data_IF_735178938616
#
_entry.id   IF_735178938616
#
_cell.length_a   1.000
_cell.length_b   1.000
_cell.length_c   1.000
_cell.angle_alpha   90.00
_cell.angle_beta   90.00
_cell.angle_gamma   90.00
#
_symmetry.space_group_name_H-M   'P 1'
#
loop_
_entity.id
_entity.type
_entity.pdbx_description
1 polymer ?
#
# COMPACT_ATOMS: atom_id res chain seq x y z
N UNK A 1 -16.70 23.94 -2.72
CA UNK A 1 -16.32 22.84 -1.06
C UNK A 1 -16.61 21.81 -1.60
N UNK A 2 -17.78 21.08 -1.29
CA UNK A 2 -18.33 20.25 -2.11
C UNK A 2 -17.09 18.91 -3.18
N UNK A 3 -17.65 19.89 -4.43
CA UNK A 3 -16.90 19.52 -5.59
C UNK A 3 -15.23 19.54 -5.05
N UNK A 4 -14.39 20.30 -4.41
CA UNK A 4 -13.37 20.76 -4.47
C UNK A 4 -12.56 19.83 -3.13
N UNK A 5 -13.38 19.34 -2.31
CA UNK A 5 -13.21 18.28 -1.30
C UNK A 5 -13.39 16.67 -1.99
N UNK A 6 -14.28 16.97 -3.23
CA UNK A 6 -13.97 15.14 -3.59
C UNK A 6 -12.92 14.94 -4.61
N UNK A 7 -12.33 16.24 -5.31
CA UNK A 7 -11.51 16.43 -6.15
C UNK A 7 -10.08 16.26 -5.72
N UNK A 8 -9.85 16.76 -4.46
CA UNK A 8 -8.60 16.60 -3.43
C UNK A 8 -8.50 14.89 -2.96
N UNK A 9 -10.09 14.42 -2.50
CA UNK A 9 -9.83 13.26 -2.09
C UNK A 9 -9.74 12.16 -3.44
N UNK A 10 -10.10 12.45 -4.88
CA UNK A 10 -9.83 11.96 -6.05
C UNK A 10 -8.66 11.99 -6.05
N UNK A 11 -7.52 13.20 -5.79
CA UNK A 11 -6.15 13.73 -6.20
C UNK A 11 -5.12 12.40 -5.26
N UNK A 12 -5.50 12.62 -4.29
CA UNK A 12 -5.06 11.85 -2.95
C UNK A 12 -5.01 10.10 -3.23
N UNK A 13 -6.52 9.65 -3.94
CA UNK A 13 -6.18 8.56 -3.83
C UNK A 13 -5.56 7.80 -5.15
N UNK A 14 -5.05 8.83 -6.52
CA UNK A 14 -4.39 8.32 -7.86
C UNK A 14 -2.90 8.72 -6.91
N UNK A 15 -2.32 9.29 -6.07
CA UNK A 15 -1.00 8.89 -5.75
C UNK A 15 -0.71 8.07 -4.80
N UNK A 16 -1.85 7.39 -4.08
CA UNK A 16 -1.88 6.31 -3.38
C UNK A 16 -1.81 4.93 -4.19
N UNK A 17 -2.72 4.95 -5.63
CA UNK A 17 -2.57 3.81 -6.86
C UNK A 17 -1.15 3.97 -6.94
N UNK A 18 -0.59 5.09 -7.43
CA UNK A 18 0.58 4.61 -7.61
C UNK A 18 1.67 3.97 -7.40
N UNK A 19 1.69 4.55 -5.44
CA UNK A 19 2.91 4.53 -5.06
C UNK A 19 2.32 3.22 -4.10
N UNK A 20 1.38 2.43 -4.40
CA UNK A 20 0.74 0.87 -4.05
C UNK A 20 1.16 0.26 -4.83
N UNK A 21 1.05 -0.19 -6.31
CA UNK A 21 1.61 -0.53 -7.57
C UNK A 21 3.53 -0.57 -7.29
N UNK A 22 3.87 0.48 -7.17
CA UNK A 22 5.55 0.92 -6.49
C UNK A 22 5.91 -0.38 -5.65
N UNK A 23 4.81 -0.08 -4.50
CA UNK A 23 5.31 -1.56 -3.67
C UNK A 23 5.32 -2.67 -3.98
N UNK A 24 3.64 -3.20 -4.90
CA UNK A 24 3.67 -4.48 -5.21
C UNK A 24 4.98 -4.90 -5.91
N UNK A 25 5.37 -4.21 -6.77
CA UNK A 25 6.77 -4.41 -7.89
C UNK A 25 7.84 -4.49 -7.02
N UNK A 26 8.22 -3.78 -5.51
CA UNK A 26 9.37 -4.18 -4.78
C UNK A 26 8.74 -5.59 -4.32
N UNK A 27 7.95 -5.82 -3.87
CA UNK A 27 8.48 -6.79 -2.76
C UNK A 27 7.80 -8.05 -4.21
N UNK A 28 7.07 -8.17 -5.18
CA UNK A 28 7.48 -8.99 -6.51
C UNK A 28 8.82 -9.53 -6.63
N UNK A 29 9.69 -8.27 -6.92
CA UNK A 29 10.76 -8.26 -7.28
C UNK A 29 11.75 -9.43 -5.99
N UNK A 30 11.18 -8.77 -4.73
CA UNK A 30 11.78 -9.61 -3.38
C UNK A 30 11.73 -11.11 -3.65
N UNK A 31 10.40 -11.33 -3.85
CA UNK A 31 10.01 -12.94 -4.04
C UNK A 31 10.48 -13.69 -4.92
N UNK A 32 10.92 -12.89 -6.22
CA UNK A 32 11.81 -13.71 -7.17
C UNK A 32 13.17 -13.69 -6.52
N UNK A 33 13.59 -13.03 -6.16
CA UNK A 33 14.94 -13.08 -5.83
C UNK A 33 15.06 -14.02 -4.52
N UNK A 34 14.25 -14.15 -3.82
CA UNK A 34 14.14 -15.35 -2.59
C UNK A 34 13.71 -16.75 -3.05
N UNK A 35 13.68 -16.71 -4.57
CA UNK A 35 13.42 -18.20 -5.39
C UNK A 35 14.73 -18.11 -6.20
N UNK A 36 15.49 -17.23 -6.38
CA UNK A 36 17.13 -16.92 -6.82
C UNK A 36 17.82 -18.02 -5.82
N UNK A 37 17.65 -17.40 -4.73
CA UNK A 37 18.89 -17.63 -3.42
C UNK A 37 18.32 -19.27 -3.33
N UNK A 38 17.16 -20.08 -3.66
CA UNK A 38 17.51 -21.43 -3.48
C UNK A 38 17.79 -22.36 -4.21
N UNK A 39 17.78 -22.07 -5.72
CA UNK A 39 18.10 -22.54 -7.04
C UNK A 39 19.88 -22.10 -6.95
N UNK A 40 20.46 -20.97 -6.31
CA UNK A 40 21.42 -20.94 -7.22
C UNK A 40 22.92 -20.94 -5.87
N UNK A 41 22.65 -21.01 -4.71
CA UNK A 41 23.80 -21.10 -3.43
C UNK A 41 24.22 -19.66 -3.11
N UNK A 42 23.82 -19.40 -2.27
CA UNK A 42 24.56 -18.57 -1.33
C UNK A 42 25.35 -17.39 -1.60
N UNK A 43 25.45 -15.80 -1.03
CA UNK A 43 26.47 -15.39 -0.58
C UNK A 43 26.36 -13.82 -1.34
N UNK A 44 26.00 -13.40 -2.55
CA UNK A 44 26.07 -12.40 -2.48
C UNK A 44 24.54 -11.72 -2.75
N UNK A 45 23.88 -12.68 -2.43
CA UNK A 45 22.20 -11.86 -2.96
C UNK A 45 21.42 -10.78 -2.03
N UNK A 46 21.96 -10.94 -0.78
CA UNK A 46 21.52 -10.75 0.36
C UNK A 46 21.21 -9.17 0.68
N UNK A 47 22.35 -7.87 0.00
CA UNK A 47 22.65 -6.88 0.04
C UNK A 47 21.67 -6.49 -0.89
N UNK A 48 21.28 -7.09 -1.79
CA UNK A 48 19.85 -6.63 -2.84
C UNK A 48 18.77 -6.65 -3.12
N UNK A 49 18.88 -8.10 -2.04
CA UNK A 49 17.75 -8.10 -0.91
C UNK A 49 17.10 -6.89 -0.28
N UNK A 50 17.85 -6.60 0.78
CA UNK A 50 17.88 -5.68 1.93
C UNK A 50 17.60 -4.48 1.15
N UNK A 51 18.31 -3.70 0.03
CA UNK A 51 18.06 -2.59 -0.32
C UNK A 51 16.96 -2.21 -0.67
N UNK A 52 15.97 -3.76 -1.25
CA UNK A 52 14.87 -3.76 -2.02
C UNK A 52 13.92 -3.52 -1.03
N UNK A 53 13.85 -4.28 0.07
CA UNK A 53 12.99 -4.29 1.31
C UNK A 53 13.04 -2.70 1.98
N UNK A 54 13.94 -2.17 1.71
CA UNK A 54 14.18 -0.90 2.46
C UNK A 54 13.63 0.29 1.70
N UNK A 55 13.57 -0.31 0.06
CA UNK A 55 12.61 0.84 -0.59
C UNK A 55 10.93 0.51 -0.49
N UNK A 56 10.85 -0.58 -0.63
CA UNK A 56 9.34 -1.04 0.03
C UNK A 56 8.95 -0.20 1.22
N UNK A 57 9.73 -0.64 2.55
CA UNK A 57 9.47 -0.21 3.75
C UNK A 57 9.23 1.44 3.74
N UNK A 58 10.60 2.49 2.94
CA UNK A 58 10.21 3.90 2.39
C UNK A 58 8.79 4.47 2.22
N UNK A 59 8.69 3.42 1.04
CA UNK A 59 7.46 3.81 -0.03
C UNK A 59 6.25 3.49 1.44
N UNK A 60 6.06 2.39 1.96
CA UNK A 60 5.13 1.98 3.24
C UNK A 60 4.74 3.93 3.88
N UNK A 61 5.38 3.98 4.42
CA UNK A 61 5.85 5.12 5.15
C UNK A 61 4.96 6.67 4.07
N UNK A 62 5.16 6.59 2.84
CA UNK A 62 4.88 7.44 2.06
C UNK A 62 3.25 7.21 2.18
N UNK A 63 2.90 5.36 2.09
CA UNK A 63 1.50 5.27 1.95
C UNK A 63 0.40 5.57 3.17
N UNK A 64 1.12 5.11 4.52
CA UNK A 64 0.45 5.55 5.73
C UNK A 64 0.06 7.10 5.19
N UNK A 65 0.91 7.96 5.29
CA UNK A 65 0.96 8.97 5.39
C UNK A 65 -0.62 9.96 4.18
N UNK A 66 -0.29 9.12 2.84
CA UNK A 66 -1.20 9.64 1.82
C UNK A 66 -2.48 8.57 2.08
N UNK A 67 -2.54 7.67 2.97
CA UNK A 67 -3.83 7.50 4.11
C UNK A 67 -4.73 7.97 4.80
N UNK A 68 -3.85 8.47 6.07
CA UNK A 68 -4.10 9.62 6.83
C UNK A 68 -4.71 10.96 5.92
N UNK A 69 -3.63 11.76 5.04
CA UNK A 69 -4.47 12.54 4.37
C UNK A 69 -6.05 12.36 3.93
N UNK A 70 -5.99 11.00 2.57
CA UNK A 70 -7.01 10.31 2.28
C UNK A 70 -8.47 10.66 3.03
N UNK A 71 -8.19 10.10 4.91
CA UNK A 71 -9.32 9.82 5.23
C UNK A 71 -9.53 11.44 6.01
N UNK A 72 -8.90 12.38 6.22
CA UNK A 72 -8.76 13.30 6.57
C UNK A 72 -10.15 14.23 4.85
N UNK A 73 -9.71 14.26 4.06
CA UNK A 73 -10.45 14.28 3.10
C UNK A 73 -11.95 13.81 2.84
N UNK A 74 -11.88 12.72 3.18
CA UNK A 74 -13.03 11.60 2.68
C UNK A 74 -13.94 12.38 4.62
N UNK A 75 -13.40 12.48 5.59
CA UNK A 75 -14.47 13.24 6.58
C UNK A 75 -14.76 14.72 6.43
N UNK A 76 -14.28 15.36 6.01
CA UNK A 76 -14.98 16.45 5.40
C UNK A 76 -15.64 16.20 4.10
N UNK A 77 -16.03 15.05 3.50
CA UNK A 77 -17.31 14.76 2.94
C UNK A 77 -18.09 13.76 3.48
N UNK A 78 -19.46 14.19 3.85
CA UNK A 78 -20.55 13.58 4.32
C UNK A 78 -20.80 12.40 3.56
N UNK A 79 -19.83 11.43 3.06
CA UNK A 79 -20.23 10.13 2.48
C UNK A 79 -20.09 9.34 4.01
N UNK A 80 -21.18 8.18 3.65
CA UNK A 80 -21.20 7.33 4.52
C UNK A 80 -19.90 6.29 4.14
N UNK A 81 -18.65 6.60 4.74
CA UNK A 81 -17.61 5.95 4.70
C UNK A 81 -17.75 4.06 5.28
N UNK A 82 -18.91 3.87 5.47
CA UNK A 82 -18.96 2.90 6.08
C UNK A 82 -18.78 1.77 5.89
N UNK A 83 -18.44 1.18 4.87
CA UNK A 83 -17.79 0.65 3.55
C UNK A 83 -16.14 0.39 3.57
N UNK A 84 -15.45 1.29 3.86
CA UNK A 84 -14.43 1.75 4.04
C UNK A 84 -13.15 1.57 5.57
N UNK A 85 -14.29 1.01 6.30
CA UNK A 85 -13.49 0.45 7.15
C UNK A 85 -12.27 -0.79 7.46
N UNK A 86 -12.65 -1.80 6.36
CA UNK A 86 -11.78 -2.05 6.06
C UNK A 86 -9.92 -1.96 5.20
N UNK A 87 -9.96 -0.67 4.93
CA UNK A 87 -8.95 -0.31 4.41
C UNK A 87 -8.17 0.34 5.65
N UNK A 88 -8.65 0.81 6.45
CA UNK A 88 -7.43 1.04 8.20
C UNK A 88 -7.09 -0.50 8.30
N UNK A 89 -8.24 -1.05 8.27
CA UNK A 89 -7.64 -2.63 9.29
C UNK A 89 -6.35 -3.08 8.15
N UNK A 90 -6.71 -3.28 6.90
CA UNK A 90 -5.32 -3.79 6.50
C UNK A 90 -4.44 -2.81 5.91
N UNK A 91 -4.91 -1.50 5.88
CA UNK A 91 -3.39 -0.74 6.28
C UNK A 91 -2.01 -1.00 7.30
N UNK A 92 -3.50 -1.04 8.69
CA UNK A 92 -2.68 -0.81 9.83
C UNK A 92 -1.83 -2.54 10.02
N UNK A 93 -2.50 -3.87 9.25
CA UNK A 93 -1.99 -5.09 9.54
C UNK A 93 -0.39 -5.05 8.51
N UNK A 94 -0.62 -4.26 7.19
CA UNK A 94 0.60 -4.27 6.65
C UNK A 94 2.02 -3.60 7.71
N UNK A 95 1.35 -2.33 7.64
CA UNK A 95 2.11 -1.53 8.74
C UNK A 95 3.03 -2.17 10.13
N UNK A 96 2.39 -3.01 10.90
CA UNK A 96 2.95 -3.67 11.94
C UNK A 96 3.62 -4.78 10.98
N UNK A 97 2.90 -5.25 10.39
CA UNK A 97 4.20 -6.57 9.90
C UNK A 97 5.88 -5.68 9.62
N UNK A 98 5.62 -4.99 8.82
CA UNK A 98 6.56 -3.79 8.22
C UNK A 98 7.77 -3.39 9.36
N UNK A 99 6.78 -2.74 10.31
CA UNK A 99 7.29 -1.88 11.27
C UNK A 99 7.46 -2.63 12.90
N UNK A 100 7.53 -3.44 13.00
CA UNK A 100 7.15 -4.38 14.23
C UNK A 100 8.46 -4.95 14.23
N UNK A 101 8.82 -5.54 12.99
CA UNK A 101 10.25 -6.24 13.04
C UNK A 101 10.63 -5.76 11.48
N UNK A 102 11.93 -4.83 12.40
CA UNK A 102 12.27 -4.43 10.74
C UNK A 102 13.37 -5.45 9.95
N UNK A 103 13.41 -5.70 9.49
CA UNK A 103 14.21 -6.38 8.40
C UNK A 103 15.07 -7.68 8.86
N UNK A 104 15.26 -8.31 9.98
CA UNK A 104 15.93 -9.13 10.19
C UNK A 104 15.18 -10.72 10.05
N UNK A 105 13.63 -10.68 10.02
CA UNK A 105 12.91 -12.01 10.57
C UNK A 105 12.32 -12.01 8.71
N UNK A 106 12.07 -11.37 8.12
CA UNK A 106 11.01 -11.53 6.47
C UNK A 106 12.28 -12.39 5.62
N UNK A 107 13.45 -13.36 6.15
CA UNK A 107 13.52 -14.08 5.68
C UNK A 107 13.10 -15.08 5.13
N UNK A 108 11.09 -15.07 6.44
CA UNK A 108 10.25 -16.14 5.59
C UNK A 108 9.46 -15.68 4.79
N UNK A 109 9.65 -16.33 3.67
CA UNK A 109 8.55 -16.36 2.55
C UNK A 109 7.11 -15.79 2.83
N UNK A 110 6.31 -16.16 3.83
CA UNK A 110 5.40 -16.31 3.99
C UNK A 110 4.56 -14.57 4.64
N UNK A 111 5.54 -13.52 5.57
CA UNK A 111 5.23 -12.37 5.53
C UNK A 111 5.54 -11.32 4.13
N UNK A 112 6.52 -11.50 3.32
CA UNK A 112 6.21 -10.92 2.06
C UNK A 112 5.05 -10.82 1.38
N UNK A 113 4.68 -12.48 1.39
CA UNK A 113 3.55 -12.80 0.62
C UNK A 113 2.23 -12.02 1.29
N UNK A 114 2.38 -12.19 2.80
CA UNK A 114 1.34 -11.00 3.64
C UNK A 114 0.87 -9.64 3.64
N UNK A 115 2.12 -9.34 3.23
CA UNK A 115 2.49 -7.85 3.07
C UNK A 115 1.91 -7.78 1.31
N UNK A 116 2.24 -8.24 0.44
CA UNK A 116 1.85 -8.17 -0.51
C UNK A 116 0.49 -8.26 -1.21
N UNK A 117 -0.21 -9.45 -0.57
CA UNK A 117 -1.33 -9.56 -0.41
C UNK A 117 -2.21 -8.64 -0.07
N UNK A 118 -2.06 -7.98 1.05
CA UNK A 118 -3.03 -6.73 2.04
C UNK A 118 -2.52 -5.85 1.35
N UNK A 119 -1.35 -4.91 0.44
CA UNK A 119 -1.13 -4.23 -0.33
C UNK A 119 -1.49 -4.32 -1.62
N UNK A 120 -1.80 -5.19 -2.20
CA UNK A 120 -2.83 -5.49 -3.28
C UNK A 120 -4.43 -5.95 -2.79
N UNK A 121 -5.14 -5.81 -1.77
CA UNK A 121 -6.29 -5.84 -1.57
C UNK A 121 -6.25 -4.21 -1.27
N UNK A 122 -5.66 -3.91 -0.15
CA UNK A 122 -5.61 -2.18 -0.24
C UNK A 122 -5.63 -1.36 -1.45
N UNK A 123 -5.14 -1.51 -2.34
CA UNK A 123 -5.27 -1.02 -3.92
C UNK A 123 -6.35 -0.84 -4.35
N UNK A 124 -6.77 -2.44 -4.39
CA UNK A 124 -8.19 -2.40 -5.17
C UNK A 124 -9.54 -1.63 -4.45
N UNK A 125 -9.39 -1.37 -3.27
CA UNK A 125 -10.06 -1.01 -2.67
C UNK A 125 -10.38 0.67 -2.59
N UNK A 126 -8.73 1.15 -2.47
CA UNK A 126 -8.20 2.61 -2.94
C UNK A 126 -8.94 2.86 -4.57
N UNK A 127 -8.77 1.93 -5.81
CA UNK A 127 -9.35 2.05 -6.75
C UNK A 127 -10.91 2.21 -7.08
N UNK A 128 -11.62 1.35 -6.36
CA UNK A 128 -12.59 1.38 -6.34
C UNK A 128 -13.55 2.74 -5.39
N UNK A 129 -12.83 3.07 -4.25
CA UNK A 129 -13.18 4.39 -3.48
C UNK A 129 -12.95 5.59 -4.62
N UNK A 130 -11.64 5.43 -5.26
CA UNK A 130 -11.77 6.95 -6.50
C UNK A 130 -13.23 6.69 -7.64
N UNK A 131 -13.55 5.56 -8.08
CA UNK A 131 -14.49 5.35 -8.72
C UNK A 131 -15.78 5.84 -8.44
N UNK A 132 -15.79 5.46 -7.02
CA UNK A 132 -16.80 6.33 -6.48
C UNK A 132 -16.77 7.88 -6.23
N UNK A 133 -15.68 8.27 -5.56
CA UNK A 133 -15.96 9.68 -5.51
C UNK A 133 -15.70 10.30 -6.75
N UNK A 134 -15.50 9.51 -8.16
CA UNK A 134 -15.46 10.31 -9.27
C UNK A 134 -16.77 10.02 -10.12
N UNK A 135 -17.40 9.32 -10.05
CA UNK A 135 -18.64 9.21 -9.97
C UNK A 135 -19.28 10.53 -9.22
N UNK A 136 -19.52 10.67 -8.19
CA UNK A 136 -20.02 11.35 -7.20
C UNK A 136 -19.93 13.06 -7.55
N UNK A 137 -18.29 13.05 -8.31
CA UNK A 137 -17.64 14.26 -8.62
C UNK A 137 -18.83 15.06 -10.10
N UNK A 138 -19.00 13.78 -11.04
CA UNK A 138 -19.42 14.31 -11.99
C UNK A 138 -21.20 14.53 -12.03
N UNK A 139 -21.74 14.00 -11.21
CA UNK A 139 -23.26 14.68 -10.69
C UNK A 139 -23.36 16.00 -10.33
N UNK A 140 -21.92 16.44 -9.49
CA UNK A 140 -22.07 18.03 -9.11
C UNK A 140 -21.96 18.99 -10.45
#
# INVERSE_FOLDING_TARGET
MQKEEIKEAIDVCDDLVIKLEDVLNDLKSAKNWAMADFIFGDGMIGFFKRSKMEKAQSKLHLIENLSLRLQKELSDIHMELEDFGDLYSMRDFMLDIVFDNPFTDWRIRKEINQVYDSTYEYLENIEMLRDSLTKEYNKL
#
